data_IF_831563106928
#
_entry.id   IF_831563106928
#
_cell.length_a   1.000
_cell.length_b   1.000
_cell.length_c   1.000
_cell.angle_alpha   90.00
_cell.angle_beta   90.00
_cell.angle_gamma   90.00
#
_symmetry.space_group_name_H-M   'P 1'
#
loop_
_entity.id
_entity.type
_entity.pdbx_description
1 polymer ?
#
# COMPACT_ATOMS: atom_id res chain seq x y z
N UNK A 1 -12.89 -15.20 24.73
CA UNK A 1 -11.85 -14.92 25.15
C UNK A 1 -10.94 -14.38 24.05
N UNK A 2 -10.68 -13.53 24.37
CA UNK A 2 -8.98 -12.62 23.42
C UNK A 2 -8.20 -13.25 22.71
N UNK A 3 -8.39 -13.39 20.99
CA UNK A 3 -7.14 -14.32 20.79
C UNK A 3 -5.84 -13.44 20.85
N UNK A 4 -4.88 -14.71 20.83
CA UNK A 4 -3.19 -14.72 20.78
C UNK A 4 -3.21 -14.09 19.61
N UNK A 5 -1.97 -12.91 19.75
CA UNK A 5 -1.24 -12.30 18.99
C UNK A 5 -0.83 -13.14 17.65
N UNK A 6 -1.17 -12.43 16.38
CA UNK A 6 -0.31 -13.62 15.10
C UNK A 6 1.20 -13.66 15.33
N UNK A 7 1.96 -14.70 14.96
CA UNK A 7 3.57 -14.97 15.40
C UNK A 7 4.10 -14.03 14.43
N UNK A 8 3.77 -13.29 13.09
CA UNK A 8 4.32 -12.62 12.46
C UNK A 8 3.78 -11.16 12.40
N UNK A 9 3.13 -10.76 13.70
CA UNK A 9 2.59 -9.59 14.10
C UNK A 9 2.53 -7.96 13.60
N UNK A 10 3.95 -7.70 13.64
CA UNK A 10 4.41 -6.67 13.16
C UNK A 10 4.38 -6.36 11.64
N UNK A 11 5.07 -7.49 11.07
CA UNK A 11 4.90 -7.85 9.90
C UNK A 11 3.83 -7.88 9.16
N UNK A 12 2.11 -8.32 9.91
CA UNK A 12 1.40 -8.12 9.18
C UNK A 12 0.46 -6.85 9.25
N UNK A 13 0.58 -6.49 10.26
CA UNK A 13 0.19 -4.69 10.57
C UNK A 13 1.44 -3.93 9.53
N UNK A 14 2.43 -4.28 9.56
CA UNK A 14 3.36 -3.18 8.21
C UNK A 14 2.06 -3.28 7.10
N UNK A 15 2.12 -4.63 6.66
CA UNK A 15 1.39 -4.98 5.33
C UNK A 15 0.28 -4.53 5.36
N UNK A 16 -0.92 -4.68 6.25
CA UNK A 16 -2.16 -3.92 6.20
C UNK A 16 -2.17 -2.36 6.12
N UNK A 17 -1.26 -1.83 6.81
CA UNK A 17 -0.75 0.00 6.98
C UNK A 17 -0.35 0.14 5.68
N UNK A 18 0.44 -0.53 4.03
CA UNK A 18 0.70 -0.09 3.42
C UNK A 18 -0.15 -0.03 2.56
N UNK A 19 -1.30 -0.58 2.54
CA UNK A 19 -2.18 -0.44 1.47
C UNK A 19 -3.21 0.92 1.98
N UNK A 20 -3.17 1.69 2.98
CA UNK A 20 -3.80 2.68 3.42
C UNK A 20 -5.16 3.28 3.00
N UNK A 21 -5.86 1.28 3.41
CA UNK A 21 -7.41 1.60 3.43
C UNK A 21 -8.20 2.11 4.54
N UNK A 22 -7.15 1.69 5.80
CA UNK A 22 -7.90 2.17 6.86
C UNK A 22 -8.77 3.38 7.38
N UNK A 23 -9.96 3.38 7.98
CA UNK A 23 -10.64 4.86 7.69
C UNK A 23 -11.19 5.83 6.46
N UNK A 24 -10.64 5.05 5.21
CA UNK A 24 -10.90 5.12 3.81
C UNK A 24 -12.65 5.46 3.76
N UNK A 25 -13.40 6.13 3.04
CA UNK A 25 -14.86 6.23 2.75
C UNK A 25 -15.40 4.80 2.20
N UNK A 26 -16.83 4.17 1.88
CA UNK A 26 -17.02 3.61 1.88
C UNK A 26 -16.80 3.24 0.05
N UNK A 27 -16.54 2.11 -0.74
CA UNK A 27 -16.24 2.28 -2.12
C UNK A 27 -17.54 0.85 -2.69
N UNK A 28 -18.18 1.07 -4.05
CA UNK A 28 -19.20 0.50 -3.76
C UNK A 28 -18.70 -0.92 -4.45
N UNK A 29 -17.54 -0.79 -5.10
CA UNK A 29 -16.53 -2.45 -4.99
C UNK A 29 -16.65 -3.43 -3.82
N UNK A 30 -16.04 -2.74 -2.96
CA UNK A 30 -16.79 -3.36 -1.48
C UNK A 30 -17.89 -4.19 -1.17
N UNK A 31 -18.64 -2.82 -1.14
CA UNK A 31 -20.20 -3.03 -0.87
C UNK A 31 -20.89 -4.23 -1.26
N UNK A 32 -20.84 -4.42 -2.91
CA UNK A 32 -21.50 -5.17 -3.70
C UNK A 32 -20.72 -6.29 -3.47
N UNK A 33 -19.12 -6.57 -2.75
CA UNK A 33 -18.83 -8.03 -2.28
C UNK A 33 -19.93 -8.50 -1.25
N UNK A 34 -19.52 -7.44 -0.19
CA UNK A 34 -20.82 -7.82 1.01
C UNK A 34 -21.72 -8.26 0.71
N UNK A 35 -22.74 -7.47 -0.13
CA UNK A 35 -24.29 -7.84 -0.38
C UNK A 35 -24.18 -9.07 -1.04
N UNK A 36 -23.28 -9.31 -1.89
CA UNK A 36 -23.29 -10.72 -2.79
C UNK A 36 -23.39 -11.72 -2.11
N UNK A 37 -22.30 -11.46 -1.06
CA UNK A 37 -21.90 -12.77 0.04
C UNK A 37 -23.02 -12.71 0.70
N UNK A 38 -23.91 -12.05 1.12
CA UNK A 38 -24.90 -12.45 2.22
C UNK A 38 -25.78 -12.92 1.71
N UNK A 39 -26.24 -12.37 0.53
CA UNK A 39 -27.15 -13.02 -0.68
C UNK A 39 -26.86 -14.48 -0.89
N UNK A 40 -25.86 -14.93 -1.31
CA UNK A 40 -25.34 -15.85 -1.32
C UNK A 40 -25.46 -17.37 -0.43
N UNK A 41 -24.85 -16.60 1.11
CA UNK A 41 -25.28 -17.55 2.25
C UNK A 41 -26.38 -17.36 2.72
N UNK A 42 -27.50 -16.29 2.29
CA UNK A 42 -28.61 -16.02 2.97
C UNK A 42 -28.71 -16.07 4.11
N UNK A 43 -27.35 -14.92 4.39
CA UNK A 43 -27.21 -14.70 5.68
C UNK A 43 -27.46 -12.77 5.93
N UNK A 44 -27.78 -12.38 6.88
CA UNK A 44 -28.24 -11.23 7.08
C UNK A 44 -27.48 -10.21 7.43
N UNK A 45 -25.65 -11.09 7.78
CA UNK A 45 -24.65 -9.86 8.19
C UNK A 45 -23.58 -10.68 7.23
N UNK A 46 -22.77 -9.08 6.71
CA UNK A 46 -21.20 -9.84 5.84
C UNK A 46 -20.73 -8.40 6.15
N UNK A 47 -19.21 -8.52 6.05
CA UNK A 47 -18.51 -7.69 6.29
C UNK A 47 -17.29 -8.20 5.72
N UNK A 48 -16.55 -7.40 4.92
CA UNK A 48 -15.19 -6.87 4.47
C UNK A 48 -14.25 -6.03 5.94
N UNK A 49 -14.18 -7.35 7.03
CA UNK A 49 -12.97 -6.87 7.97
C UNK A 49 -11.54 -7.12 7.94
N UNK A 50 -10.67 -5.80 8.20
CA UNK A 50 -9.63 -5.45 8.51
C UNK A 50 -9.02 -5.60 9.99
N UNK A 51 -8.44 -6.49 10.43
CA UNK A 51 -7.73 -6.72 12.21
C UNK A 51 -6.33 -5.53 11.81
N UNK A 52 -7.09 -4.61 12.81
CA UNK A 52 -5.76 -3.47 13.03
C UNK A 52 -4.97 -3.83 14.21
N UNK A 53 -4.62 -3.02 15.00
CA UNK A 53 -3.69 -3.39 15.96
C UNK A 53 -4.30 -3.27 17.53
N UNK A 54 -5.36 -2.81 17.68
CA UNK A 54 -6.41 -2.62 18.85
C UNK A 54 -8.15 -2.99 18.23
N UNK A 55 -8.22 -2.29 16.89
CA UNK A 55 -9.82 -2.87 16.06
C UNK A 55 -10.02 -3.41 15.33
N UNK A 56 -10.95 -4.02 14.90
CA UNK A 56 -11.48 -4.69 13.87
C UNK A 56 -11.94 -3.46 13.15
N UNK A 57 -11.50 -3.19 11.30
CA UNK A 57 -11.77 -2.01 10.40
C UNK A 57 -12.81 -2.67 9.84
N UNK A 58 -14.40 -2.12 9.55
CA UNK A 58 -14.87 -2.57 8.44
C UNK A 58 -15.01 -1.59 7.14
N UNK A 59 -14.37 -2.12 5.98
CA UNK A 59 -14.38 -1.56 4.86
C UNK A 59 -15.52 -1.82 4.30
N UNK A 60 -16.34 -2.49 4.25
CA UNK A 60 -17.52 -2.80 3.48
C UNK A 60 -18.30 -4.02 5.08
N UNK A 61 -19.83 -3.74 4.80
CA UNK A 61 -20.43 -3.93 5.96
C UNK A 61 -21.96 -4.51 5.44
N UNK A 62 -22.66 -4.92 6.01
CA UNK A 62 -24.14 -5.24 5.53
C UNK A 62 -24.89 -5.90 6.62
N UNK A 63 -25.97 -5.13 7.44
CA UNK A 63 -26.24 -5.58 8.67
C UNK A 63 -25.77 -5.41 9.73
N UNK A 64 -24.58 -4.81 9.92
CA UNK A 64 -23.75 -4.80 10.88
C UNK A 64 -24.19 -3.24 11.97
N UNK A 65 -24.46 -2.33 10.73
CA UNK A 65 -24.48 -0.97 11.27
C UNK A 65 -23.28 -0.20 11.77
N UNK A 66 -22.50 -0.59 11.45
CA UNK A 66 -21.19 0.19 12.33
C UNK A 66 -19.72 -0.28 11.59
N UNK A 67 -18.91 0.81 11.32
CA UNK A 67 -17.88 0.90 10.79
C UNK A 67 -16.79 0.29 11.62
N UNK A 68 -16.77 -0.27 12.76
CA UNK A 68 -15.46 -0.65 13.57
C UNK A 68 -16.03 -1.05 15.32
N UNK A 69 -15.31 -2.08 15.84
CA UNK A 69 -15.42 -2.86 16.93
C UNK A 69 -14.29 -3.29 17.21
N UNK A 70 -13.85 -3.32 18.97
CA UNK A 70 -12.94 -3.56 20.01
C UNK A 70 -12.30 -5.18 19.00
N UNK A 71 -10.98 -4.76 19.31
CA UNK A 71 -10.14 -6.44 19.38
C UNK A 71 -10.72 -7.20 19.97
N UNK A 72 -10.95 -6.82 21.11
CA UNK A 72 -11.85 -8.36 22.62
C UNK A 72 -12.78 -9.09 22.32
N UNK A 73 -13.64 -8.52 21.24
CA UNK A 73 -14.78 -9.22 20.86
C UNK A 73 -15.02 -9.63 19.10
N UNK A 74 -13.49 -9.30 18.85
CA UNK A 74 -13.24 -9.78 17.56
C UNK A 74 -13.40 -11.95 17.13
N UNK A 75 -14.37 -12.31 16.48
CA UNK A 75 -14.43 -13.41 16.39
C UNK A 75 -13.37 -13.44 15.10
N UNK A 76 -13.07 -12.70 14.32
CA UNK A 76 -12.50 -12.80 13.12
C UNK A 76 -10.78 -12.96 12.96
N UNK A 77 -10.41 -12.12 14.71
CA UNK A 77 -8.98 -11.90 14.92
C UNK A 77 -8.82 -13.38 15.75
N UNK A 78 -9.65 -14.67 15.92
CA UNK A 78 -9.25 -15.61 16.21
C UNK A 78 -8.95 -16.66 14.59
N UNK A 79 -9.75 -16.28 13.90
CA UNK A 79 -9.76 -16.87 12.33
C UNK A 79 -8.43 -16.04 11.61
N UNK A 80 -7.78 -15.59 11.88
CA UNK A 80 -6.69 -15.16 11.12
C UNK A 80 -5.36 -15.76 11.65
N UNK A 81 -5.53 -16.59 12.55
CA UNK A 81 -4.58 -17.86 13.25
C UNK A 81 -4.91 -18.87 12.63
N UNK A 82 -5.67 -19.05 12.17
CA UNK A 82 -6.16 -20.51 11.26
C UNK A 82 -5.56 -20.39 9.80
N UNK A 83 -5.97 -21.46 9.43
CA UNK A 83 -6.30 -21.79 7.51
C UNK A 83 -6.91 -21.05 7.10
N UNK A 84 -7.46 -21.17 5.69
CA UNK A 84 -7.95 -19.91 4.90
C UNK A 84 -9.33 -19.71 4.55
N UNK A 85 -9.98 -20.69 5.45
CA UNK A 85 -11.32 -20.51 5.68
C UNK A 85 -12.05 -21.10 6.89
N UNK A 86 -12.59 -20.49 7.49
CA UNK A 86 -13.32 -21.06 8.89
C UNK A 86 -14.97 -21.07 8.99
N UNK A 87 -15.03 -21.76 9.18
CA UNK A 87 -16.81 -22.39 9.33
C UNK A 87 -17.26 -22.77 11.33
N UNK A 88 -18.03 -21.95 11.98
CA UNK A 88 -18.59 -22.02 13.37
C UNK A 88 -20.04 -22.19 13.03
N UNK A 89 -21.15 -23.44 12.58
CA UNK A 89 -22.06 -23.34 12.33
C UNK A 89 -23.23 -23.00 13.57
N UNK A 90 -22.33 -22.74 15.40
CA UNK A 90 -22.86 -22.91 16.28
C UNK A 90 -21.70 -22.03 17.41
N UNK A 91 -21.92 -20.92 17.15
CA UNK A 91 -20.92 -20.05 18.07
C UNK A 91 -20.94 -20.49 19.73
N UNK A 92 -21.70 -20.80 20.33
CA UNK A 92 -22.00 -21.33 21.42
C UNK A 92 -21.69 -22.55 22.02
N UNK A 93 -20.97 -23.70 20.94
CA UNK A 93 -20.66 -24.76 21.04
C UNK A 93 -19.06 -24.54 20.45
N UNK A 94 -18.62 -23.87 20.34
CA UNK A 94 -17.33 -23.87 19.25
C UNK A 94 -16.71 -22.81 20.49
N UNK A 95 -14.98 -23.33 20.90
CA UNK A 95 -14.28 -22.93 21.77
C UNK A 95 -13.75 -21.73 21.75
N UNK A 96 -13.95 -21.30 20.75
CA UNK A 96 -13.55 -19.94 20.00
C UNK A 96 -14.14 -18.96 20.17
N UNK A 97 -15.85 -18.98 20.68
CA UNK A 97 -16.71 -18.05 20.69
C UNK A 97 -17.10 -18.37 21.88
N UNK A 98 -17.54 -19.32 22.73
CA UNK A 98 -18.58 -19.90 23.34
C UNK A 98 -18.71 -18.59 24.60
N UNK A 99 -17.44 -17.87 24.99
CA UNK A 99 -17.35 -16.99 25.78
C UNK A 99 -16.96 -15.57 25.06
N UNK A 100 -17.77 -15.59 24.34
CA UNK A 100 -17.77 -14.11 23.73
C UNK A 100 -18.93 -13.52 23.91
N UNK A 101 -18.56 -12.51 24.39
CA UNK A 101 -20.27 -11.09 24.56
C UNK A 101 -20.47 -10.77 23.73
N UNK A 102 -20.23 -11.09 22.60
CA UNK A 102 -21.33 -11.01 21.20
C UNK A 102 -22.15 -11.97 20.96
N UNK A 103 -21.88 -13.61 21.65
CA UNK A 103 -22.43 -14.77 21.31
C UNK A 103 -23.29 -15.25 22.06
N UNK A 104 -23.24 -14.55 23.71
CA UNK A 104 -23.68 -15.09 24.45
C UNK A 104 -24.92 -14.47 24.78
N UNK A 105 -25.40 -13.41 24.28
CA UNK A 105 -26.58 -13.21 24.35
C UNK A 105 -27.91 -14.24 23.48
N UNK A 106 -29.19 -14.11 24.04
CA UNK A 106 -29.85 -15.20 23.16
C UNK A 106 -30.57 -14.74 21.90
N UNK A 107 -30.32 -13.23 21.69
CA UNK A 107 -30.35 -12.32 19.63
C UNK A 107 -28.06 -12.21 19.70
N UNK A 108 -27.74 -12.78 20.19
CA UNK A 108 -26.04 -12.37 19.96
C UNK A 108 -26.55 -13.33 18.97
N UNK A 109 -24.36 -13.56 18.02
CA UNK A 109 -24.44 -13.92 17.01
C UNK A 109 -24.48 -15.76 17.16
N UNK A 110 -24.75 -16.18 16.00
CA UNK A 110 -24.64 -17.97 16.89
C UNK A 110 -24.14 -18.51 15.60
N UNK A 111 -24.28 -18.18 14.50
CA UNK A 111 -23.36 -18.59 13.19
C UNK A 111 -21.90 -17.48 12.71
N UNK A 112 -20.65 -17.62 12.32
CA UNK A 112 -19.50 -17.72 11.71
C UNK A 112 -19.18 -18.23 10.22
N UNK A 113 -19.16 -17.67 9.40
CA UNK A 113 -18.31 -18.40 8.00
C UNK A 113 -17.36 -17.19 7.71
N UNK A 114 -15.76 -17.23 7.42
CA UNK A 114 -15.17 -16.25 6.83
C UNK A 114 -14.14 -17.20 5.57
N UNK A 115 -13.91 -16.29 4.88
CA UNK A 115 -12.26 -16.43 4.21
C UNK A 115 -11.31 -15.58 4.55
N UNK A 116 -10.12 -15.77 5.14
CA UNK A 116 -8.74 -14.80 5.12
C UNK A 116 -8.85 -13.72 4.01
N UNK A 117 -8.42 -12.30 3.89
CA UNK A 117 -8.26 -11.89 3.17
C UNK A 117 -6.31 -11.44 3.19
N UNK A 118 -5.63 -11.91 2.56
CA UNK A 118 -4.46 -12.56 2.85
C UNK A 118 -3.63 -10.91 1.91
N UNK A 119 -2.52 -10.22 2.20
CA UNK A 119 -1.42 -9.37 1.71
C UNK A 119 -0.63 -9.76 0.42
N UNK A 120 -0.27 -9.43 -0.37
CA UNK A 120 0.79 -10.05 -1.62
C UNK A 120 1.84 -10.72 -1.16
N UNK A 121 2.55 -10.53 -0.06
CA UNK A 121 3.34 -11.27 0.63
C UNK A 121 2.47 -12.64 1.43
N UNK A 122 1.33 -13.03 1.41
CA UNK A 122 0.58 -14.00 2.18
C UNK A 122 -0.01 -13.79 3.35
N UNK A 123 0.30 -12.34 4.08
CA UNK A 123 0.14 -12.42 5.76
C UNK A 123 -1.44 -12.42 5.67
N UNK A 124 -1.96 -13.11 6.68
CA UNK A 124 -3.61 -12.36 6.64
C UNK A 124 -3.63 -10.94 7.14
N UNK A 125 -4.30 -10.04 6.37
CA UNK A 125 -4.86 -8.64 7.26
C UNK A 125 -6.24 -8.63 7.46
N UNK A 126 -7.09 -9.49 7.27
CA UNK A 126 -8.62 -9.36 7.43
C UNK A 126 -9.36 -10.70 7.13
N UNK A 127 -10.46 -10.63 6.68
CA UNK A 127 -11.37 -11.37 6.71
C UNK A 127 -12.33 -10.89 5.74
N UNK A 128 -13.01 -11.67 4.75
CA UNK A 128 -14.82 -11.68 4.24
C UNK A 128 -15.41 -12.61 5.03
N UNK A 129 -16.48 -12.46 5.88
CA UNK A 129 -17.08 -13.32 6.69
C UNK A 129 -18.59 -12.33 6.65
N UNK A 130 -19.45 -13.87 6.94
CA UNK A 130 -21.21 -13.98 6.87
C UNK A 130 -21.26 -14.28 8.43
N UNK A 131 -22.05 -13.75 9.03
CA UNK A 131 -22.64 -13.90 10.57
C UNK A 131 -24.79 -13.73 10.63
N UNK A 132 -24.61 -14.95 10.94
CA UNK A 132 -26.23 -15.05 11.65
C UNK A 132 -26.32 -15.13 12.96
N UNK A 133 -27.61 -14.70 13.51
CA UNK A 133 -28.07 -14.59 14.80
C UNK A 133 -28.85 -16.44 14.60
N UNK A 134 -28.93 -17.15 14.32
CA UNK A 134 -29.22 -18.63 14.19
C UNK A 134 -28.00 -19.09 14.17
N UNK A 135 -27.79 -20.44 14.11
CA UNK A 135 -27.01 -21.75 13.92
C UNK A 135 -27.29 -22.49 12.40
N UNK A 136 -26.06 -21.99 11.46
CA UNK A 136 -25.97 -22.53 10.39
C UNK A 136 -25.00 -23.25 9.90
N UNK A 137 -25.38 -24.17 9.02
CA UNK A 137 -24.36 -24.51 8.04
C UNK A 137 -23.96 -23.91 6.46
N UNK A 138 -23.22 -24.34 5.80
CA UNK A 138 -22.63 -23.69 4.35
C UNK A 138 -22.39 -24.92 3.82
N UNK A 139 -23.46 -24.90 2.49
CA UNK A 139 -22.97 -26.20 1.40
C UNK A 139 -21.36 -25.62 1.17
N UNK A 140 -21.59 -26.30 -0.26
CA UNK A 140 -19.30 -26.24 -0.67
C UNK A 140 -19.68 -25.54 -1.84
N UNK A 141 -20.68 -25.04 -2.35
CA UNK A 141 -21.10 -23.76 -3.06
C UNK A 141 -20.72 -22.69 -2.45
N UNK A 142 -21.40 -22.41 -1.61
CA UNK A 142 -21.73 -20.98 -0.62
C UNK A 142 -19.91 -21.15 0.08
N UNK A 143 -19.30 -22.15 0.61
CA UNK A 143 -17.89 -21.78 1.04
C UNK A 143 -17.10 -21.36 -0.13
N UNK A 144 -16.95 -22.04 -1.05
CA UNK A 144 -16.56 -21.91 -2.27
C UNK A 144 -16.33 -20.34 -2.54
N UNK A 145 -17.90 -19.96 -2.68
CA UNK A 145 -18.36 -18.14 -3.07
C UNK A 145 -17.30 -17.38 -2.21
N UNK A 146 -18.27 -18.09 -0.75
CA UNK A 146 -16.61 -16.56 -0.19
C UNK A 146 -15.23 -17.30 -0.42
N UNK A 147 -14.80 -18.21 -0.71
CA UNK A 147 -13.39 -18.28 -0.58
C UNK A 147 -12.88 -17.28 -2.26
N UNK A 148 -13.46 -17.01 -3.05
CA UNK A 148 -13.74 -16.59 -4.23
C UNK A 148 -13.92 -15.04 -3.61
N UNK A 149 -14.64 -14.57 -3.15
CA UNK A 149 -15.43 -13.30 -2.96
C UNK A 149 -14.07 -12.18 -2.20
N UNK A 150 -13.40 -13.23 -1.44
CA UNK A 150 -12.28 -12.96 -0.56
C UNK A 150 -11.25 -13.02 -0.90
N UNK A 151 -10.97 -13.77 -2.14
CA UNK A 151 -9.52 -13.37 -3.44
C UNK A 151 -10.03 -12.08 -4.26
N UNK A 152 -11.57 -12.22 -4.58
CA UNK A 152 -11.87 -10.71 -5.22
C UNK A 152 -11.33 -9.27 -4.54
N UNK A 153 -11.59 -9.20 -2.78
CA UNK A 153 -11.29 -8.33 -2.10
C UNK A 153 -9.97 -8.00 -2.08
N UNK A 154 -9.01 -9.33 -1.80
CA UNK A 154 -7.57 -9.36 -1.92
C UNK A 154 -7.33 -8.58 -3.44
N UNK A 155 -7.77 -9.05 -4.62
CA UNK A 155 -6.93 -8.42 -5.88
C UNK A 155 -7.69 -6.83 -6.14
N UNK A 156 -8.33 -6.50 -5.54
CA UNK A 156 -9.18 -5.11 -5.05
C UNK A 156 -8.12 -4.33 -4.03
N UNK A 157 -7.88 -4.78 -3.06
CA UNK A 157 -6.82 -3.79 -2.28
C UNK A 157 -5.46 -3.80 -3.30
N UNK A 158 -4.79 -4.81 -3.63
CA UNK A 158 -3.77 -4.99 -4.70
C UNK A 158 -3.57 -4.11 -5.67
N UNK A 159 -4.72 -3.69 -6.51
CA UNK A 159 -5.09 -2.92 -7.22
C UNK A 159 -4.98 -1.67 -7.04
N UNK A 160 -5.87 -1.01 -5.86
CA UNK A 160 -5.71 0.41 -5.21
C UNK A 160 -4.26 0.92 -4.86
N UNK A 161 -3.49 -0.52 -4.30
CA UNK A 161 -2.23 0.07 -3.69
C UNK A 161 -1.50 0.05 -4.84
N UNK A 162 -1.22 -0.35 -6.09
CA UNK A 162 -0.61 -0.40 -7.38
C UNK A 162 -1.09 1.10 -7.58
N UNK A 163 -2.43 1.61 -8.06
CA UNK A 163 -2.57 2.76 -8.37
C UNK A 163 -2.58 4.07 -7.76
N UNK A 164 -2.48 3.61 -6.12
CA UNK A 164 -1.47 4.62 -5.57
C UNK A 164 -0.80 5.23 -5.60
N UNK A 165 0.37 3.78 -5.58
CA UNK A 165 2.11 3.84 -5.42
C UNK A 165 2.15 4.76 -6.82
N UNK A 166 1.47 3.86 -7.78
CA UNK A 166 1.98 4.97 -9.16
C UNK A 166 1.74 6.00 -9.32
N UNK A 167 0.98 6.51 -8.92
CA UNK A 167 0.43 8.28 -8.97
C UNK A 167 1.33 8.79 -8.02
N UNK A 168 1.75 8.87 -7.15
CA UNK A 168 2.71 9.22 -5.77
C UNK A 168 3.93 9.08 -6.82
N UNK A 169 4.62 8.33 -7.57
CA UNK A 169 5.79 8.22 -8.33
C UNK A 169 5.59 9.35 -9.78
N UNK A 170 4.46 9.61 -10.16
CA UNK A 170 4.05 10.35 -11.20
C UNK A 170 4.11 11.64 -10.50
N UNK A 171 3.58 12.05 -9.82
CA UNK A 171 3.68 13.59 -9.08
C UNK A 171 5.01 13.37 -8.59
N UNK A 172 5.87 12.79 -8.02
CA UNK A 172 7.27 12.97 -7.73
C UNK A 172 8.13 12.78 -9.31
N UNK A 173 7.96 12.35 -10.34
CA UNK A 173 8.15 12.63 -11.37
C UNK A 173 8.20 14.32 -11.77
N UNK A 174 6.84 14.47 -12.09
CA UNK A 174 5.83 15.81 -12.40
C UNK A 174 6.75 17.05 -11.74
N UNK A 175 7.35 16.83 -10.45
CA UNK A 175 8.14 17.90 -9.31
C UNK A 175 9.43 17.53 -10.09
N UNK A 176 10.01 16.72 -10.09
CA UNK A 176 11.45 16.55 -10.47
C UNK A 176 11.38 16.99 -12.29
N UNK A 177 10.57 17.27 -12.77
CA UNK A 177 10.49 17.23 -14.47
C UNK A 177 10.36 19.11 -13.96
N UNK A 178 9.48 19.63 -13.70
CA UNK A 178 9.34 21.10 -13.22
C UNK A 178 10.64 21.54 -12.81
N UNK A 179 11.32 20.86 -11.63
CA UNK A 179 12.48 21.88 -10.98
C UNK A 179 13.51 21.57 -12.04
N UNK A 180 13.50 20.71 -13.11
CA UNK A 180 14.89 20.90 -14.08
C UNK A 180 14.45 21.79 -15.11
N UNK A 181 13.57 21.74 -15.52
CA UNK A 181 12.66 23.30 -16.35
C UNK A 181 13.09 24.49 -15.70
N UNK A 182 12.72 24.87 -14.39
CA UNK A 182 13.21 25.89 -13.73
C UNK A 182 14.30 26.23 -13.52
N UNK A 183 15.46 25.53 -13.53
CA UNK A 183 16.97 25.43 -13.46
C UNK A 183 17.64 26.07 -14.68
N UNK A 184 16.90 24.95 -15.72
CA UNK A 184 16.83 25.72 -17.36
C UNK A 184 16.88 27.05 -17.78
N UNK A 185 15.81 27.40 -17.25
CA UNK A 185 15.30 28.77 -17.66
C UNK A 185 15.77 29.46 -16.97
N UNK A 186 16.33 29.20 -15.62
CA UNK A 186 17.42 30.37 -15.13
C UNK A 186 18.42 30.60 -15.51
N UNK A 187 19.32 29.63 -15.65
CA UNK A 187 20.50 29.50 -16.75
C UNK A 187 20.00 30.07 -17.70
N UNK A 188 19.65 29.71 -18.47
CA UNK A 188 19.60 30.76 -20.11
C UNK A 188 18.90 32.37 -19.62
N UNK A 189 18.52 32.78 -18.44
CA UNK A 189 18.69 34.37 -17.99
C UNK A 189 20.05 34.49 -17.58
N UNK A 190 20.60 33.92 -16.69
CA UNK A 190 22.02 34.30 -16.40
C UNK A 190 22.80 34.09 -17.77
N UNK A 191 22.98 33.13 -18.69
CA UNK A 191 24.00 33.46 -19.60
C UNK A 191 23.42 34.13 -20.64
N UNK A 192 22.32 34.89 -20.63
CA UNK A 192 21.84 35.24 -21.74
C UNK A 192 22.35 36.90 -20.99
N UNK A 193 22.29 37.35 -19.51
CA UNK A 193 22.96 38.43 -19.05
C UNK A 193 24.03 38.59 -19.14
N UNK A 194 25.26 37.67 -18.82
CA UNK A 194 26.38 37.65 -18.76
C UNK A 194 27.21 37.98 -20.62
N UNK A 195 26.23 37.42 -21.59
CA UNK A 195 26.35 37.61 -23.04
C UNK A 195 26.35 39.35 -22.96
N UNK A 196 25.26 40.28 -22.26
CA UNK A 196 25.11 41.45 -22.73
C UNK A 196 26.33 42.24 -22.13
N UNK A 197 26.82 41.66 -21.18
CA UNK A 197 27.65 41.96 -20.21
C UNK A 197 29.03 42.04 -21.13
N UNK A 198 29.50 40.64 -21.26
CA UNK A 198 31.13 40.72 -22.21
C UNK A 198 31.17 41.05 -23.65
N UNK A 199 30.16 40.84 -24.41
CA UNK A 199 30.12 40.84 -25.67
C UNK A 199 30.20 39.74 -26.45
N UNK A 200 30.29 38.45 -25.67
CA UNK A 200 30.44 37.40 -25.95
C UNK A 200 29.52 35.91 -25.80
N UNK A 201 28.70 36.08 -26.83
CA UNK A 201 27.12 35.63 -26.92
C UNK A 201 27.95 34.05 -27.02
N UNK A 202 29.04 33.25 -27.93
CA UNK A 202 29.37 32.02 -28.66
C UNK A 202 29.93 31.65 -27.25
N UNK A 203 30.76 32.06 -26.27
CA UNK A 203 30.95 31.92 -25.23
C UNK A 203 29.25 31.65 -23.89
N UNK A 204 28.61 32.36 -24.15
CA UNK A 204 27.39 31.95 -23.14
C UNK A 204 27.22 30.91 -23.71
N UNK A 205 26.56 30.76 -24.78
CA UNK A 205 25.80 29.77 -25.38
C UNK A 205 26.65 28.55 -25.25
N UNK A 206 27.76 28.23 -25.61
CA UNK A 206 28.46 26.90 -25.07
C UNK A 206 28.67 26.61 -23.57
N UNK A 207 28.45 27.59 -22.48
CA UNK A 207 28.23 27.51 -21.65
C UNK A 207 26.48 26.97 -20.72
N UNK A 208 25.85 27.47 -21.75
CA UNK A 208 24.70 26.98 -21.27
C UNK A 208 24.36 25.61 -22.02
N UNK A 209 25.20 25.32 -23.08
CA UNK A 209 24.97 23.82 -23.53
C UNK A 209 25.91 22.92 -22.58
N UNK A 210 26.78 23.19 -22.39
CA UNK A 210 27.16 21.94 -21.10
C UNK A 210 26.18 21.75 -19.90
N UNK A 211 26.08 23.17 -18.79
CA UNK A 211 24.79 22.95 -18.30
C UNK A 211 23.84 22.38 -18.98
N UNK A 212 23.13 21.99 -20.05
CA UNK A 212 22.34 21.48 -20.19
C UNK A 212 22.48 19.81 -20.47
N UNK A 213 23.57 19.22 -20.67
CA UNK A 213 24.31 18.30 -21.00
C UNK A 213 24.65 17.37 -19.81
N UNK A 214 24.79 18.30 -18.57
CA UNK A 214 25.00 17.86 -17.41
C UNK A 214 23.36 17.39 -16.57
N UNK A 215 22.96 18.22 -17.28
CA UNK A 215 21.28 17.83 -16.42
C UNK A 215 20.58 16.98 -17.02
N UNK A 216 20.73 16.55 -18.41
CA UNK A 216 20.92 15.27 -19.01
C UNK A 216 21.12 14.12 -18.80
N UNK A 217 22.40 14.39 -18.21
CA UNK A 217 23.21 13.17 -17.78
C UNK A 217 23.25 12.70 -16.20
N UNK A 218 22.55 13.52 -15.49
CA UNK A 218 21.84 13.01 -14.09
C UNK A 218 20.81 12.68 -14.87
N UNK A 219 19.78 13.35 -15.68
CA UNK A 219 18.11 12.08 -15.58
C UNK A 219 18.36 10.96 -16.50
N UNK A 220 19.50 10.80 -17.82
CA UNK A 220 19.79 9.72 -17.81
C UNK A 220 20.59 8.27 -17.13
N UNK A 221 21.01 8.78 -15.88
CA UNK A 221 21.50 7.68 -14.78
C UNK A 221 20.56 7.68 -14.12
N UNK A 222 19.99 8.14 -13.39
CA UNK A 222 18.06 8.56 -12.59
C UNK A 222 18.01 7.16 -13.67
N UNK A 223 17.43 6.89 -14.71
CA UNK A 223 16.11 5.85 -15.23
C UNK A 223 16.89 4.75 -15.49
N UNK A 224 18.24 4.58 -16.03
CA UNK A 224 18.93 3.36 -15.97
C UNK A 224 19.21 2.89 -14.96
N UNK A 225 19.85 3.38 -13.42
CA UNK A 225 19.53 2.68 -12.38
C UNK A 225 18.31 2.05 -11.86
N UNK A 226 17.00 2.08 -12.77
CA UNK A 226 15.58 1.90 -12.00
C UNK A 226 15.85 -0.02 -12.85
N UNK A 227 16.75 -0.42 -13.46
CA UNK A 227 16.58 -1.38 -14.25
C UNK A 227 17.15 -2.82 -13.56
N UNK A 228 18.08 -2.25 -12.50
CA UNK A 228 19.40 -2.99 -11.74
C UNK A 228 19.03 -2.42 -10.01
N UNK A 229 18.71 -3.64 -9.44
CA UNK A 229 18.27 -3.23 -7.86
C UNK A 229 19.34 -2.48 -7.04
N UNK A 230 19.17 -1.15 -7.09
CA UNK A 230 19.73 -0.31 -6.32
C UNK A 230 21.06 0.73 -6.77
N UNK A 231 21.16 2.48 -6.52
CA UNK A 231 22.21 2.70 -7.10
C UNK A 231 23.56 2.46 -5.87
N UNK A 232 24.89 1.94 -6.23
CA UNK A 232 25.50 1.88 -5.24
C UNK A 232 26.15 3.56 -5.45
N UNK A 233 26.17 4.29 -3.99
CA UNK A 233 26.63 5.52 -3.58
C UNK A 233 27.96 6.04 -3.85
N UNK A 234 28.64 4.82 -4.01
CA UNK A 234 30.39 5.30 -3.91
C UNK A 234 30.40 5.28 -5.68
N UNK A 235 29.66 4.77 -6.39
CA UNK A 235 30.03 5.17 -7.47
C UNK A 235 29.29 6.30 -8.69
N UNK A 236 28.06 6.65 -8.12
CA UNK A 236 27.09 7.48 -8.36
C UNK A 236 27.76 9.02 -7.94
N UNK A 237 28.14 9.14 -7.09
CA UNK A 237 28.66 10.76 -5.79
C UNK A 237 30.01 10.87 -7.21
N UNK A 238 31.26 9.97 -7.12
CA UNK A 238 32.17 10.59 -8.49
C UNK A 238 32.09 10.67 -9.32
N UNK A 239 30.85 10.17 -9.70
CA UNK A 239 30.41 10.28 -11.51
C UNK A 239 29.61 11.50 -11.54
N UNK A 240 28.88 12.09 -10.36
CA UNK A 240 28.30 12.96 -10.29
C UNK A 240 29.28 14.41 -9.89
N UNK A 241 30.47 14.44 -9.41
CA UNK A 241 31.29 14.95 -8.95
C UNK A 241 32.30 15.19 -10.28
N UNK A 242 31.95 14.40 -11.34
CA UNK A 242 33.28 14.45 -12.52
C UNK A 242 32.57 15.06 -13.82
N UNK A 243 30.64 14.88 -13.49
CA UNK A 243 29.79 16.15 -14.29
C UNK A 243 29.76 17.15 -14.03
N UNK A 244 30.00 17.92 -12.97
CA UNK A 244 29.82 18.84 -12.16
C UNK A 244 31.53 19.53 -12.56
N UNK A 245 32.59 18.90 -12.05
CA UNK A 245 33.73 19.26 -13.29
C UNK A 245 33.34 20.15 -14.39
N UNK A 246 32.96 19.46 -15.40
CA UNK A 246 32.88 19.69 -16.53
C UNK A 246 32.67 20.94 -16.78
N UNK A 247 31.61 21.50 -16.08
CA UNK A 247 30.49 22.72 -15.98
C UNK A 247 31.17 23.84 -14.95
N UNK A 248 32.48 23.97 -14.54
CA UNK A 248 33.31 24.50 -13.85
C UNK A 248 34.24 24.86 -14.48
N UNK A 249 34.85 26.09 -13.99
CA UNK A 249 36.45 26.58 -14.43
C UNK A 249 37.82 25.79 -14.12
N UNK A 250 38.37 25.65 -15.19
CA UNK A 250 39.41 24.60 -15.22
C UNK A 250 40.51 24.58 -14.08
N UNK A 251 40.16 26.21 -13.15
CA UNK A 251 40.88 26.29 -12.03
C UNK A 251 40.36 25.49 -10.77
N UNK A 252 39.05 24.57 -11.04
CA UNK A 252 38.55 24.41 -9.94
C UNK A 252 38.24 22.88 -10.10
N UNK A 253 38.61 22.14 -9.46
CA UNK A 253 38.52 20.63 -9.14
C UNK A 253 37.23 20.15 -8.12
N UNK A 254 37.00 18.92 -8.34
CA UNK A 254 35.23 18.51 -7.54
C UNK A 254 35.88 17.13 -7.27
N UNK A 255 36.45 16.86 -5.61
CA UNK A 255 36.21 15.75 -5.67
C UNK A 255 35.45 14.79 -4.61
N UNK A 256 34.87 13.85 -4.53
CA UNK A 256 34.01 13.52 -3.72
C UNK A 256 34.01 11.95 -3.96
N UNK A 257 33.67 11.65 -2.51
CA UNK A 257 33.94 10.35 -2.31
C UNK A 257 32.29 9.95 -1.50
N UNK A 258 31.78 8.51 -1.22
CA UNK A 258 30.60 8.07 -0.62
C UNK A 258 31.25 6.81 0.00
N UNK A 259 30.73 6.35 1.52
CA UNK A 259 31.29 5.44 1.75
C UNK A 259 29.96 3.73 1.02
N UNK A 260 30.58 2.69 0.78
CA UNK A 260 29.92 1.42 0.13
C UNK A 260 28.28 1.56 1.12
N UNK A 261 27.27 2.10 0.05
CA UNK A 261 25.96 2.16 1.04
C UNK A 261 25.22 2.44 -0.31
N UNK A 262 24.03 1.12 -0.45
CA UNK A 262 23.31 1.28 -1.86
C UNK A 262 21.54 1.63 -0.86
N UNK A 263 21.46 2.44 -2.03
CA UNK A 263 20.06 3.13 -1.11
C UNK A 263 18.78 2.54 -2.55
#
# INVERSE_FOLDING_TARGET
MRASSHPRQAERLAALHSYNILDTPREDDFDDIVELAAKICGTPISVVNLIDADRQWFKAEVGLGTRQTPLETSICSHVILEEDFTLIEDTHIDHRTADNELCIPNDGLRFYAGALIKSENGLPIGTLCVLDNKPRTLDADQQQALKVLARRVTRELDLRHALQTQNILRDEMDHRVKNSLSSIASAIGLYKSEARKTGDADAAFDALRRQLDAVAAVHRSIYLSKEESGVELQDYIPMLASHLEVSLPSSVSVNASAPACSV
#
